data_IF_125785459841
#
_entry.id   IF_125785459841
#
_cell.length_a   1.000
_cell.length_b   1.000
_cell.length_c   1.000
_cell.angle_alpha   90.00
_cell.angle_beta   90.00
_cell.angle_gamma   90.00
#
_symmetry.space_group_name_H-M   'P 1'
#
loop_
_entity.id
_entity.type
_entity.pdbx_description
1 polymer ?
#
# COMPACT_ATOMS: atom_id res chain seq x y z
N UNK A 1 15.95 -27.14 -3.07
CA UNK A 1 14.68 -27.03 -2.13
C UNK A 1 14.34 -28.22 -1.73
N UNK A 2 14.82 -28.05 -0.41
CA UNK A 2 14.04 -29.11 0.58
C UNK A 2 12.24 -29.56 0.50
N UNK A 3 12.00 -30.65 0.78
CA UNK A 3 10.23 -30.29 0.76
C UNK A 3 9.40 -29.93 1.75
N UNK A 4 10.76 -29.53 2.74
CA UNK A 4 10.05 -28.71 3.90
C UNK A 4 10.20 -27.34 3.67
N UNK A 5 10.62 -26.53 2.91
CA UNK A 5 10.89 -25.70 2.27
C UNK A 5 9.74 -25.04 1.58
N UNK A 6 9.53 -26.20 0.78
CA UNK A 6 8.43 -26.26 -0.12
C UNK A 6 6.98 -25.85 0.55
N UNK A 7 6.69 -26.59 1.04
CA UNK A 7 5.81 -26.95 2.27
C UNK A 7 5.15 -25.43 2.76
N UNK A 8 6.67 -24.98 3.35
CA UNK A 8 6.45 -23.58 4.39
C UNK A 8 6.24 -22.60 3.37
N UNK A 9 6.41 -22.50 1.99
CA UNK A 9 6.34 -21.14 0.66
C UNK A 9 4.94 -21.41 0.53
N UNK A 10 4.48 -23.35 0.48
CA UNK A 10 3.25 -23.24 0.19
C UNK A 10 1.71 -22.23 1.20
N UNK A 11 2.44 -22.70 2.36
CA UNK A 11 1.56 -21.57 4.12
C UNK A 11 1.89 -20.71 3.47
N UNK A 12 2.72 -19.80 3.54
CA UNK A 12 2.63 -18.57 3.37
C UNK A 12 2.26 -18.02 2.34
N UNK A 13 2.50 -18.72 0.93
CA UNK A 13 0.94 -18.33 -0.29
C UNK A 13 -0.33 -18.46 0.12
N UNK A 14 -0.59 -19.40 0.59
CA UNK A 14 -2.15 -19.27 1.07
C UNK A 14 -2.85 -18.70 2.27
N UNK A 15 -1.66 -18.19 3.05
CA UNK A 15 -1.87 -16.96 3.96
C UNK A 15 -1.88 -15.86 3.31
N UNK A 16 -1.57 -15.17 2.41
CA UNK A 16 -1.31 -13.94 1.83
C UNK A 16 -2.45 -14.22 0.55
N UNK A 17 -2.63 -14.90 -0.31
CA UNK A 17 -4.03 -15.59 -0.95
C UNK A 17 -5.75 -15.47 -0.58
N UNK A 18 -5.32 -15.33 1.34
CA UNK A 18 -6.64 -15.24 1.74
C UNK A 18 -7.28 -13.84 2.03
N UNK A 19 -5.97 -13.04 1.79
CA UNK A 19 -5.95 -11.85 2.22
C UNK A 19 -6.77 -10.95 0.64
N UNK A 20 -6.49 -11.47 -0.40
CA UNK A 20 -7.20 -10.64 -1.10
C UNK A 20 -8.70 -11.27 -1.86
N UNK A 21 -9.07 -12.82 -1.25
CA UNK A 21 -9.87 -13.66 -1.35
C UNK A 21 -10.88 -13.47 -0.72
N UNK A 22 -10.70 -12.65 0.86
CA UNK A 22 -11.55 -11.99 1.32
C UNK A 22 -11.71 -10.66 1.91
N UNK A 23 -10.94 -9.96 1.02
CA UNK A 23 -11.14 -8.54 1.39
C UNK A 23 -12.55 -7.67 0.49
N UNK A 24 -12.03 -8.82 -1.23
CA UNK A 24 -13.00 -8.16 -1.82
C UNK A 24 -12.49 -8.99 -3.46
N UNK A 25 -13.34 -10.55 -3.00
CA UNK A 25 -13.81 -11.64 -3.55
C UNK A 25 -14.35 -11.48 -4.38
N UNK A 26 -15.37 -10.91 -5.33
CA UNK A 26 -15.65 -10.72 -6.70
C UNK A 26 -14.41 -10.05 -7.27
N UNK A 27 -13.83 -8.79 -7.31
CA UNK A 27 -13.23 -8.19 -7.59
C UNK A 27 -11.99 -9.31 -7.87
N UNK A 28 -11.38 -9.70 -6.95
CA UNK A 28 -10.11 -10.39 -6.99
C UNK A 28 -10.48 -11.94 -7.99
N UNK A 29 -11.41 -12.12 -7.83
CA UNK A 29 -12.35 -13.24 -8.81
C UNK A 29 -12.36 -12.95 -10.42
N UNK A 30 -12.94 -12.52 -10.60
CA UNK A 30 -12.97 -11.22 -11.77
C UNK A 30 -11.34 -11.03 -12.53
N UNK A 31 -11.06 -10.42 -11.75
CA UNK A 31 -8.76 -10.19 -12.02
C UNK A 31 -8.93 -11.52 -12.23
N UNK A 32 -8.67 -12.43 -11.96
CA UNK A 32 -8.34 -13.71 -11.56
C UNK A 32 -8.47 -14.61 -13.07
N UNK A 33 -9.65 -14.53 -13.08
CA UNK A 33 -10.15 -15.09 -14.62
C UNK A 33 -9.61 -14.53 -15.64
N UNK A 34 -9.88 -13.22 -16.11
CA UNK A 34 -9.34 -12.50 -17.05
C UNK A 34 -8.26 -12.11 -16.76
N UNK A 35 -7.05 -12.78 -16.38
CA UNK A 35 -5.53 -12.59 -16.42
C UNK A 35 -4.99 -13.35 -17.06
N UNK A 36 -5.21 -14.48 -18.08
CA UNK A 36 -4.65 -15.13 -19.09
C UNK A 36 -4.44 -14.33 -20.22
N UNK A 37 -5.35 -13.08 -20.62
CA UNK A 37 -4.96 -12.05 -21.40
C UNK A 37 -4.12 -10.86 -20.69
N UNK A 38 -3.29 -10.12 -21.92
CA UNK A 38 -2.37 -9.36 -21.32
C UNK A 38 -3.26 -8.11 -21.11
N UNK A 39 -4.09 -7.88 -22.17
CA UNK A 39 -5.56 -6.90 -21.58
C UNK A 39 -6.41 -7.71 -21.52
N UNK A 40 -7.27 -7.08 -21.55
CA UNK A 40 -8.75 -7.76 -21.70
C UNK A 40 -10.08 -6.42 -21.21
N UNK A 41 -10.66 -6.12 -22.41
CA UNK A 41 -11.87 -4.86 -22.50
C UNK A 41 -13.18 -5.47 -22.25
N UNK A 42 -14.16 -4.78 -20.73
CA UNK A 42 -15.08 -5.53 -20.68
C UNK A 42 -16.01 -4.02 -20.89
N UNK A 43 -16.26 -3.61 -21.92
CA UNK A 43 -17.06 -2.58 -21.85
C UNK A 43 -16.51 -1.48 -22.10
N UNK A 44 -16.72 -0.39 -21.27
CA UNK A 44 -15.66 0.60 -21.21
C UNK A 44 -14.59 0.72 -19.86
N UNK A 45 -14.29 -0.28 -19.68
CA UNK A 45 -13.13 -0.78 -18.70
C UNK A 45 -12.63 -2.06 -19.22
N UNK A 46 -11.28 -1.55 -19.10
CA UNK A 46 -9.84 -2.30 -19.62
C UNK A 46 -8.72 -2.42 -18.82
N UNK A 47 -8.88 -3.79 -18.25
CA UNK A 47 -7.81 -4.58 -17.53
C UNK A 47 -6.98 -4.66 -18.48
N UNK A 48 -5.53 -3.98 -17.31
CA UNK A 48 -4.28 -4.41 -17.70
C UNK A 48 -3.38 -5.32 -16.48
N UNK A 49 -3.49 -6.31 -17.75
CA UNK A 49 -2.61 -7.81 -16.91
C UNK A 49 -1.05 -7.59 -16.77
N UNK A 50 -0.23 -7.58 -18.32
CA UNK A 50 0.51 -7.39 -18.13
C UNK A 50 1.86 -6.36 -17.69
N UNK A 51 3.00 -6.50 -17.57
CA UNK A 51 4.00 -5.87 -17.10
C UNK A 51 3.92 -4.46 -18.20
N UNK A 52 3.99 -5.00 -19.71
CA UNK A 52 4.11 -3.71 -21.02
C UNK A 52 2.62 -2.95 -20.80
N UNK A 53 1.24 -3.62 -20.23
CA UNK A 53 0.23 -2.44 -20.43
C UNK A 53 0.07 -1.86 -18.96
N UNK A 54 0.46 -2.45 -17.84
CA UNK A 54 0.54 -1.66 -16.97
C UNK A 54 1.49 -0.41 -16.83
N UNK A 55 2.76 -0.84 -17.34
CA UNK A 55 3.40 0.69 -17.68
C UNK A 55 3.57 1.47 -18.29
N UNK A 56 2.69 0.67 -19.76
CA UNK A 56 1.86 1.80 -20.73
C UNK A 56 0.61 2.53 -20.01
N UNK A 57 -0.01 2.24 -19.49
CA UNK A 57 -1.54 2.68 -18.95
C UNK A 57 -0.82 4.07 -17.76
N UNK A 58 0.60 3.81 -17.12
CA UNK A 58 0.84 4.77 -16.23
C UNK A 58 1.31 5.69 -17.22
N UNK A 59 2.66 5.92 -18.06
CA UNK A 59 3.23 6.66 -18.88
C UNK A 59 3.28 6.85 -20.22
N UNK A 60 1.96 6.19 -21.18
CA UNK A 60 1.91 6.32 -22.45
C UNK A 60 0.35 7.04 -22.73
N UNK A 61 -0.67 6.46 -22.08
CA UNK A 61 -2.03 6.76 -22.16
C UNK A 61 -2.00 8.25 -21.37
N UNK A 62 -2.22 9.61 -22.10
CA UNK A 62 -3.18 10.70 -21.15
C UNK A 62 -4.34 10.32 -19.87
N UNK A 63 -4.12 10.87 -19.13
CA UNK A 63 -4.52 10.11 -18.06
C UNK A 63 -5.66 11.47 -17.52
N UNK A 64 -6.98 11.15 -17.36
CA UNK A 64 -7.77 11.97 -16.39
C UNK A 64 -7.52 11.65 -14.96
N UNK A 65 -7.23 12.62 -14.65
CA UNK A 65 -6.67 12.37 -13.00
C UNK A 65 -7.62 12.79 -11.97
N UNK A 66 -8.83 13.45 -12.44
CA UNK A 66 -9.29 14.18 -11.51
C UNK A 66 -11.45 13.09 -11.50
N UNK A 67 -11.05 12.45 -12.71
CA UNK A 67 -12.32 11.50 -13.05
C UNK A 67 -12.70 10.39 -11.65
N UNK A 68 -13.96 10.61 -11.46
CA UNK A 68 -14.60 9.76 -10.57
C UNK A 68 -14.34 8.50 -10.36
N UNK A 69 -14.12 7.76 -9.79
CA UNK A 69 -13.18 6.59 -9.41
C UNK A 69 -12.11 6.08 -10.07
N UNK A 70 -11.09 7.11 -9.98
CA UNK A 70 -9.32 7.33 -9.74
C UNK A 70 -9.13 7.57 -8.33
N UNK A 71 -7.98 7.11 -8.09
CA UNK A 71 -7.06 7.43 -7.29
C UNK A 71 -7.15 9.26 -6.89
N UNK A 72 -7.45 9.91 -7.75
CA UNK A 72 -6.77 11.43 -7.59
C UNK A 72 -8.38 11.80 -7.71
N UNK A 73 -9.35 11.43 -8.01
CA UNK A 73 -10.76 11.64 -7.93
C UNK A 73 -11.39 11.37 -6.38
N UNK A 74 -11.00 10.24 -5.70
CA UNK A 74 -11.70 9.87 -4.38
C UNK A 74 -10.85 10.82 -3.84
N UNK A 75 -9.35 11.06 -4.10
CA UNK A 75 -8.42 12.18 -2.98
C UNK A 75 -9.20 13.56 -2.91
N UNK A 76 -9.99 13.94 -4.44
CA UNK A 76 -10.84 15.29 -4.26
C UNK A 76 -11.71 15.03 -3.68
N UNK A 77 -12.47 14.12 -4.24
CA UNK A 77 -13.69 13.87 -2.93
C UNK A 77 -13.67 13.37 -1.87
N UNK A 78 -12.15 13.40 -1.20
CA UNK A 78 -12.42 13.03 0.78
C UNK A 78 -11.43 14.62 0.90
N UNK A 79 -11.21 15.78 0.16
CA UNK A 79 -10.76 16.47 0.43
C UNK A 79 -10.75 17.85 -0.01
N UNK A 80 -11.87 17.81 -1.22
CA UNK A 80 -12.35 19.30 -1.93
C UNK A 80 -11.17 19.94 -2.47
N UNK A 81 -10.11 19.46 -3.04
CA UNK A 81 -8.30 20.08 -2.95
C UNK A 81 -7.67 19.91 -3.84
N UNK A 82 -6.66 20.72 -4.79
CA UNK A 82 -5.44 20.30 -5.85
C UNK A 82 -4.65 19.52 -5.55
N UNK A 83 -4.45 18.17 -5.51
CA UNK A 83 -3.76 17.22 -4.80
C UNK A 83 -2.73 16.70 -5.84
N UNK A 84 -1.58 16.56 -4.97
CA UNK A 84 -0.76 15.92 -6.13
C UNK A 84 -1.08 14.82 -6.55
N UNK A 85 -1.91 14.17 -6.02
CA UNK A 85 -2.56 13.07 -6.96
C UNK A 85 -3.61 13.24 -8.23
N UNK A 86 -4.33 14.14 -8.33
CA UNK A 86 -4.72 14.92 -9.62
C UNK A 86 -4.35 15.97 -10.38
N UNK A 87 -2.99 16.29 -10.02
CA UNK A 87 -2.62 17.49 -10.13
C UNK A 87 -1.55 17.13 -11.43
N UNK A 88 -1.39 17.60 -12.94
CA UNK A 88 -0.37 16.91 -13.78
C UNK A 88 0.79 18.77 -14.03
N UNK A 89 1.23 18.29 -15.15
CA UNK A 89 2.55 19.29 -15.80
C UNK A 89 2.95 20.03 -14.11
N UNK A 90 3.34 21.10 -14.77
CA UNK A 90 3.88 22.64 -13.60
C UNK A 90 3.84 22.30 -12.17
N UNK A 91 2.51 22.20 -11.74
CA UNK A 91 1.92 22.33 -10.62
C UNK A 91 2.05 20.98 -9.81
N UNK A 92 2.37 19.76 -10.29
CA UNK A 92 2.66 18.39 -10.41
C UNK A 92 4.50 18.69 -9.60
N UNK A 93 4.85 18.84 -10.71
CA UNK A 93 6.71 18.97 -10.26
C UNK A 93 6.53 20.25 -9.68
N UNK A 94 6.09 21.08 -8.98
CA UNK A 94 6.02 22.01 -8.21
C UNK A 94 6.02 21.20 -6.76
N UNK A 95 4.46 20.35 -6.41
CA UNK A 95 4.28 19.94 -5.25
C UNK A 95 5.43 18.67 -5.08
N UNK A 96 6.02 17.81 -6.43
CA UNK A 96 6.78 16.99 -6.02
C UNK A 96 8.33 17.13 -5.10
N UNK A 97 9.00 19.01 -5.83
CA UNK A 97 10.05 19.22 -5.49
C UNK A 97 9.36 19.66 -3.76
N UNK A 98 9.02 20.08 -3.11
CA UNK A 98 8.15 20.73 -1.88
C UNK A 98 8.27 19.10 -1.00
N UNK A 99 7.89 18.27 -1.76
CA UNK A 99 8.19 16.65 -0.84
C UNK A 99 9.81 15.95 -0.81
N UNK A 100 10.13 16.96 -1.66
CA UNK A 100 11.70 16.00 -2.36
C UNK A 100 12.30 15.69 -1.33
N UNK A 101 12.42 17.10 -0.48
CA UNK A 101 13.57 17.04 0.54
C UNK A 101 12.68 16.11 1.72
N UNK A 102 11.80 16.26 2.06
CA UNK A 102 11.30 15.13 2.91
C UNK A 102 11.61 13.32 3.18
N UNK A 103 11.02 13.20 1.56
CA UNK A 103 11.83 11.87 0.88
C UNK A 103 12.92 11.55 0.34
N UNK A 104 13.73 12.45 0.55
CA UNK A 104 15.36 12.33 0.19
C UNK A 104 15.83 10.99 1.05
N UNK A 105 16.95 10.80 0.80
CA UNK A 105 17.80 9.62 2.11
C UNK A 105 18.18 10.38 3.34
N UNK A 106 18.32 11.64 3.30
CA UNK A 106 19.10 12.13 4.47
C UNK A 106 17.30 12.69 5.22
N UNK A 107 15.86 13.06 4.68
CA UNK A 107 14.95 13.16 5.17
C UNK A 107 14.49 12.07 5.55
N UNK A 108 14.41 10.98 5.26
CA UNK A 108 13.90 9.43 5.65
C UNK A 108 14.92 9.37 6.69
N UNK A 109 16.27 9.11 6.99
CA UNK A 109 17.30 8.97 7.61
C UNK A 109 16.59 9.82 9.08
N UNK A 110 16.61 11.12 8.65
CA UNK A 110 16.33 11.87 10.07
C UNK A 110 14.52 11.46 10.38
N UNK A 111 14.01 11.21 10.17
CA UNK A 111 12.68 10.33 10.19
C UNK A 111 12.79 9.49 10.97
N UNK A 112 13.69 8.46 10.90
CA UNK A 112 14.14 6.76 11.13
C UNK A 112 14.30 6.70 12.71
N UNK A 113 14.24 8.07 13.70
CA UNK A 113 14.32 7.51 15.05
C UNK A 113 12.29 7.69 15.50
N UNK A 114 11.64 8.04 14.66
CA UNK A 114 10.08 8.13 14.87
C UNK A 114 9.79 7.09 15.35
N UNK A 115 10.26 5.80 13.95
CA UNK A 115 9.52 4.25 13.97
C UNK A 115 10.14 3.30 15.09
N UNK A 116 11.91 4.17 14.68
CA UNK A 116 12.09 2.58 15.41
C UNK A 116 11.98 2.61 17.13
N UNK A 117 12.00 4.13 17.75
CA UNK A 117 11.43 4.10 18.99
C UNK A 117 10.18 3.51 19.30
N UNK A 118 9.15 3.42 18.36
CA UNK A 118 8.06 3.12 18.33
C UNK A 118 8.08 0.78 18.21
N UNK A 119 9.15 0.51 17.21
CA UNK A 119 9.64 -0.68 17.40
C UNK A 119 10.27 -1.46 18.58
N UNK A 120 10.99 -0.23 19.07
CA UNK A 120 11.35 -0.92 20.26
C UNK A 120 10.72 -1.13 20.78
N UNK A 121 9.92 -0.14 22.09
CA UNK A 121 8.65 0.07 22.79
C UNK A 121 7.98 -1.34 22.36
N UNK A 122 7.09 -1.26 21.05
CA UNK A 122 6.24 -2.45 20.62
C UNK A 122 6.58 -3.40 20.41
N UNK A 123 7.65 -3.61 19.92
CA UNK A 123 8.05 -5.60 20.28
C UNK A 123 8.95 -5.94 21.77
N UNK A 124 8.87 -5.32 22.67
CA UNK A 124 9.39 -5.26 23.84
C UNK A 124 9.14 -6.68 24.39
N UNK A 125 7.17 -6.66 24.48
CA UNK A 125 6.41 -8.14 24.99
C UNK A 125 7.42 -9.42 24.52
N UNK A 126 7.82 -9.44 23.36
CA UNK A 126 8.33 -10.12 22.26
C UNK A 126 9.50 -11.16 22.96
N UNK A 127 10.71 -10.03 23.59
CA UNK A 127 11.68 -10.67 24.66
C UNK A 127 11.17 -11.51 26.17
N UNK A 128 9.95 -11.09 26.34
CA UNK A 128 9.80 -11.66 27.71
C UNK A 128 8.75 -12.73 27.19
N UNK A 129 8.49 -13.66 26.14
CA UNK A 129 8.12 -14.15 25.83
C UNK A 129 6.54 -14.28 25.51
N UNK A 130 5.79 -12.83 25.18
CA UNK A 130 4.91 -12.38 25.50
C UNK A 130 4.01 -12.42 23.68
N UNK A 131 2.75 -11.98 23.40
CA UNK A 131 2.39 -11.79 22.21
C UNK A 131 2.31 -10.28 21.42
N UNK A 132 2.35 -9.97 20.50
CA UNK A 132 2.21 -9.01 20.07
C UNK A 132 1.05 -8.85 18.94
N UNK A 133 0.10 -7.57 18.83
CA UNK A 133 -0.86 -7.15 17.62
C UNK A 133 0.11 -6.63 16.50
N UNK A 134 0.38 -7.13 15.24
CA UNK A 134 1.53 -6.83 13.99
C UNK A 134 0.79 -5.37 13.51
N UNK A 135 -0.42 -5.34 13.39
CA UNK A 135 -1.65 -4.15 12.53
C UNK A 135 -1.53 -3.17 13.72
N UNK A 136 -1.90 -3.66 14.71
CA UNK A 136 -1.52 -2.25 16.03
C UNK A 136 -0.22 -1.65 16.18
N UNK A 137 0.85 -2.59 15.85
CA UNK A 137 2.14 -1.85 16.10
C UNK A 137 2.48 -1.02 14.28
N UNK A 138 1.75 -1.92 13.75
CA UNK A 138 1.62 -1.00 11.99
C UNK A 138 1.69 -0.09 12.00
N UNK A 139 0.21 0.46 12.62
CA UNK A 139 -1.20 1.67 12.66
C UNK A 139 -0.07 2.71 13.70
N UNK A 140 0.35 2.36 14.51
CA UNK A 140 1.04 3.16 15.58
C UNK A 140 2.48 3.50 14.85
N UNK A 141 3.06 2.74 14.14
CA UNK A 141 4.56 3.26 13.56
C UNK A 141 4.22 4.50 12.32
N UNK A 142 3.20 3.52 11.77
CA UNK A 142 2.63 4.53 10.15
C UNK A 142 2.00 6.17 10.50
N UNK A 143 1.19 5.94 11.47
CA UNK A 143 0.76 7.38 12.49
C UNK A 143 1.73 7.92 13.13
N UNK A 144 3.09 7.67 13.73
CA UNK A 144 3.59 8.62 14.36
C UNK A 144 4.49 9.03 12.97
N UNK A 145 4.89 8.23 11.99
CA UNK A 145 5.63 8.82 10.92
C UNK A 145 4.96 9.71 10.17
N UNK A 146 3.76 9.54 9.94
CA UNK A 146 2.85 10.80 9.27
C UNK A 146 2.60 11.24 9.70
N UNK A 147 2.29 11.51 11.43
CA UNK A 147 2.50 12.73 12.25
C UNK A 147 4.07 13.82 12.12
N UNK A 148 5.00 13.10 12.26
CA UNK A 148 6.44 13.67 12.33
C UNK A 148 6.29 13.87 10.63
N UNK A 149 6.23 13.48 9.71
CA UNK A 149 6.51 14.11 8.42
C UNK A 149 5.22 15.36 7.94
N UNK A 150 4.59 15.64 8.79
CA UNK A 150 3.55 16.50 8.94
C UNK A 150 3.63 17.72 9.87
N UNK A 151 4.64 17.66 10.87
CA UNK A 151 4.93 18.43 11.96
C UNK A 151 3.59 18.50 12.44
N UNK A 152 2.71 17.77 13.07
CA UNK A 152 1.30 17.56 13.41
C UNK A 152 1.94 16.96 15.02
N UNK A 153 1.13 17.50 16.53
CA UNK A 153 1.44 16.77 17.89
C UNK A 153 0.28 16.53 17.93
N UNK A 154 -0.42 15.33 17.46
CA UNK A 154 -1.54 14.55 17.72
C UNK A 154 -0.92 12.75 17.39
N UNK A 155 -1.83 12.25 18.55
CA UNK A 155 -1.75 10.53 19.16
C UNK A 155 -1.80 9.80 17.42
N UNK A 156 -0.54 8.97 17.71
CA UNK A 156 -0.56 8.44 16.22
C UNK A 156 -1.48 7.56 15.98
N UNK A 157 -2.11 6.44 16.92
CA UNK A 157 -2.99 5.46 16.93
C UNK A 157 -4.48 6.04 16.28
N UNK A 158 -4.55 7.53 17.05
CA UNK A 158 -5.94 8.19 16.88
C UNK A 158 -5.34 8.87 15.11
N UNK A 159 -4.66 9.38 14.58
CA UNK A 159 -4.25 9.80 13.50
C UNK A 159 -4.79 8.22 12.44
N UNK A 160 -3.79 7.22 12.71
CA UNK A 160 -3.49 6.04 11.64
C UNK A 160 -5.01 5.24 11.79
N UNK A 161 -5.94 5.95 13.07
CA UNK A 161 -7.74 5.16 12.74
C UNK A 161 -8.72 5.97 11.74
N UNK A 162 -8.22 7.05 12.10
CA UNK A 162 -9.03 7.94 11.16
C UNK A 162 -8.26 7.82 9.81
N UNK A 163 -7.38 7.64 9.35
CA UNK A 163 -6.47 8.26 8.18
C UNK A 163 -7.58 6.51 7.16
N UNK A 164 -7.32 5.48 8.18
CA UNK A 164 -7.90 4.08 7.87
C UNK A 164 -9.61 4.08 7.70
N UNK A 165 -10.07 4.48 8.84
CA UNK A 165 -11.47 4.88 8.31
C UNK A 165 -12.00 5.70 7.24
N UNK A 166 -10.86 6.57 6.80
CA UNK A 166 -11.48 7.87 5.58
C UNK A 166 -11.19 6.79 4.14
N UNK A 167 -10.31 6.42 4.22
CA UNK A 167 -9.70 5.43 2.97
C UNK A 167 -10.56 4.29 3.03
N UNK A 168 -11.08 3.38 3.81
CA UNK A 168 -11.98 2.80 3.70
C UNK A 168 -13.81 3.40 3.51
N UNK A 169 -14.01 4.50 4.00
CA UNK A 169 -15.62 4.69 3.07
C UNK A 169 -14.89 5.27 1.96
N UNK A 170 -13.81 6.34 1.28
CA UNK A 170 -13.88 6.32 -0.16
C UNK A 170 -13.56 4.94 -0.92
N UNK A 171 -13.18 4.19 -0.40
CA UNK A 171 -12.75 2.77 -1.05
C UNK A 171 -13.95 1.91 -1.80
N UNK A 172 -15.03 2.12 -0.69
CA UNK A 172 -16.55 1.73 -0.66
C UNK A 172 -17.53 2.42 -1.71
N UNK A 173 -17.21 3.63 -2.35
CA UNK A 173 -17.78 4.69 -3.00
C UNK A 173 -17.15 4.31 -4.50
N UNK A 174 -16.12 3.72 -4.11
CA UNK A 174 -15.32 3.62 -5.78
C UNK A 174 -15.43 1.83 -6.41
N UNK A 175 -15.74 1.03 -5.07
CA UNK A 175 -15.61 -0.60 -5.55
C UNK A 175 -17.24 -1.00 -6.05
N UNK A 176 -17.32 -2.14 -6.78
CA UNK A 176 -18.67 -2.75 -7.44
C UNK A 176 -18.84 -3.02 -5.92
N UNK A 177 -20.57 -3.16 -5.35
CA UNK A 177 -20.82 -2.98 -4.49
C UNK A 177 -22.66 -2.77 -4.31
N UNK A 178 -23.07 -3.35 -3.51
CA UNK A 178 -24.42 -2.71 -3.40
C UNK A 178 -24.39 -1.52 -2.08
N UNK A 179 -24.91 -0.63 -2.72
CA UNK A 179 -25.47 1.06 -1.61
C UNK A 179 -25.23 0.54 -0.12
N UNK A 180 -24.98 1.18 0.77
CA UNK A 180 -25.41 0.78 1.97
C UNK A 180 -26.21 1.98 2.31
N UNK A 181 -27.11 1.87 2.91
CA UNK A 181 -27.92 3.12 3.69
C UNK A 181 -26.90 3.81 4.63
N UNK A 182 -26.87 5.03 5.23
CA UNK A 182 -25.88 5.77 5.49
C UNK A 182 -24.45 5.86 5.28
N UNK A 183 -24.18 5.37 4.35
CA UNK A 183 -22.56 5.18 3.51
C UNK A 183 -22.05 6.29 3.20
N UNK A 184 -22.59 7.68 3.04
CA UNK A 184 -22.12 8.92 2.43
C UNK A 184 -21.92 9.64 3.62
N UNK A 185 -23.09 9.22 5.00
CA UNK A 185 -22.66 10.06 6.45
C UNK A 185 -21.52 9.39 6.73
N UNK A 186 -21.30 8.36 6.92
CA UNK A 186 -20.35 7.47 7.68
C UNK A 186 -18.98 8.04 6.69
N UNK A 187 -18.80 8.19 5.62
CA UNK A 187 -17.52 8.50 4.89
C UNK A 187 -17.29 10.47 5.08
N UNK A 188 -18.41 10.94 5.07
CA UNK A 188 -18.36 12.45 5.63
C UNK A 188 -17.82 12.76 7.24
N UNK A 189 -18.75 11.61 8.14
CA UNK A 189 -17.99 11.66 9.75
C UNK A 189 -16.46 11.20 9.24
N UNK A 190 -16.14 9.94 8.89
CA UNK A 190 -14.80 9.64 8.85
C UNK A 190 -13.40 10.62 8.45
N UNK A 191 -14.00 11.42 7.43
CA UNK A 191 -13.40 12.65 6.53
C UNK A 191 -13.02 13.94 7.61
N UNK A 192 -14.42 14.14 8.14
CA UNK A 192 -14.27 15.59 9.03
C UNK A 192 -13.56 15.05 10.04
N UNK A 193 -13.16 13.47 10.74
CA UNK A 193 -12.41 12.89 11.80
C UNK A 193 -10.87 13.41 11.84
N UNK A 194 -10.61 12.73 10.32
CA UNK A 194 -9.32 13.29 10.03
C UNK A 194 -8.77 14.14 9.53
N UNK A 195 -9.84 15.31 9.44
CA UNK A 195 -9.55 16.52 9.07
C UNK A 195 -9.27 17.34 10.33
N UNK A 196 -10.00 17.12 11.29
CA UNK A 196 -10.04 18.00 12.56
C UNK A 196 -8.60 17.47 13.44
N UNK A 197 -8.18 16.28 13.19
CA UNK A 197 -6.84 16.10 13.49
C UNK A 197 -5.78 16.41 12.66
N UNK A 198 -5.58 17.06 11.42
CA UNK A 198 -4.99 17.65 10.72
C UNK A 198 -4.79 18.91 10.79
N UNK A 199 -5.73 19.49 11.28
CA UNK A 199 -5.72 21.05 11.34
C UNK A 199 -4.73 21.93 12.20
N UNK A 200 -3.32 22.10 11.37
CA UNK A 200 -2.76 22.72 12.35
C UNK A 200 -3.12 24.27 13.05
N UNK A 201 -3.11 24.32 14.58
CA UNK A 201 -2.98 25.71 15.15
C UNK A 201 -1.65 26.88 14.30
N UNK A 202 -1.31 26.91 13.00
CA UNK A 202 -0.48 27.71 12.80
C UNK A 202 -1.07 27.85 11.64
N UNK A 203 -1.49 29.01 10.64
CA UNK A 203 -1.52 29.35 9.15
C UNK A 203 -0.27 28.63 8.57
N UNK A 204 -0.98 28.40 7.11
CA UNK A 204 0.14 27.90 5.91
C UNK A 204 0.43 26.55 5.42
N UNK A 205 -0.61 25.58 5.81
CA UNK A 205 -0.76 24.07 5.91
C UNK A 205 -2.17 23.77 5.29
N UNK A 206 -1.27 23.11 3.90
CA UNK A 206 -3.03 22.82 3.28
C UNK A 206 -3.56 21.61 3.69
N UNK A 207 -4.48 21.22 4.54
CA UNK A 207 -5.14 20.23 5.42
C UNK A 207 -5.28 19.28 4.04
N UNK A 208 -5.69 19.24 3.07
CA UNK A 208 -6.22 18.22 1.90
C UNK A 208 -4.84 17.72 1.51
N UNK A 209 -4.07 18.28 1.27
CA UNK A 209 -2.31 17.94 1.50
C UNK A 209 -2.04 16.78 2.75
N UNK A 210 -2.35 17.22 3.32
CA UNK A 210 -1.81 16.26 4.84
C UNK A 210 -2.63 15.29 4.96
N UNK A 211 -3.96 15.28 4.65
CA UNK A 211 -4.86 14.29 4.87
C UNK A 211 -4.75 13.22 3.84
N UNK A 212 -4.33 13.52 2.82
CA UNK A 212 -3.68 12.59 1.20
C UNK A 212 -2.83 12.43 1.58
N UNK A 213 -1.47 12.59 2.30
CA UNK A 213 -0.61 11.77 2.60
C UNK A 213 -0.33 10.83 3.81
N UNK A 214 -1.00 11.50 4.60
CA UNK A 214 -1.42 10.65 6.03
C UNK A 214 -2.22 9.35 5.41
N UNK A 215 -3.23 9.60 4.87
CA UNK A 215 -3.85 8.40 4.12
C UNK A 215 -3.30 7.53 3.12
N UNK A 216 -2.37 8.37 2.19
CA UNK A 216 -1.56 6.99 2.00
C UNK A 216 -0.06 6.77 2.30
N UNK A 217 0.10 7.10 3.10
CA UNK A 217 1.74 6.45 4.05
C UNK A 217 0.32 5.37 5.12
N UNK A 218 0.01 5.94 5.49
CA UNK A 218 -0.73 4.93 6.88
C UNK A 218 -1.45 3.52 6.11
N UNK A 219 -2.29 3.66 5.36
CA UNK A 219 -2.96 2.66 4.69
C UNK A 219 -2.08 1.69 4.04
N UNK A 220 -0.98 1.74 3.18
CA UNK A 220 -0.14 1.41 2.28
C UNK A 220 1.06 0.62 3.51
N UNK A 221 1.35 1.45 4.91
CA UNK A 221 2.35 0.77 5.29
C UNK A 221 1.51 -0.91 6.09
N UNK A 222 0.39 -0.02 6.43
CA UNK A 222 -0.58 -1.29 7.56
C UNK A 222 -1.34 -2.26 6.66
N UNK A 223 -0.77 -2.11 5.35
CA UNK A 223 -1.18 -3.19 4.54
C UNK A 223 -0.04 -3.85 4.28
N UNK A 224 1.50 -3.46 4.03
CA UNK A 224 2.40 -3.92 3.26
C UNK A 224 2.86 -4.93 5.04
N UNK A 225 3.34 -3.73 5.89
CA UNK A 225 4.00 -4.23 7.03
C UNK A 225 3.51 -6.19 7.51
N UNK A 226 2.28 -6.06 7.94
CA UNK A 226 2.02 -7.01 9.08
C UNK A 226 1.92 -8.46 7.58
N UNK A 227 1.79 -8.53 6.46
CA UNK A 227 1.70 -9.07 5.53
C UNK A 227 3.30 -9.38 4.70
N UNK A 228 4.34 -9.12 4.86
CA UNK A 228 5.98 -9.23 4.76
C UNK A 228 5.93 -9.94 5.92
N UNK A 229 5.73 -9.33 7.23
CA UNK A 229 6.42 -10.27 8.70
C UNK A 229 5.90 -12.16 8.23
N UNK A 230 4.18 -11.37 8.03
CA UNK A 230 3.45 -13.40 7.77
C UNK A 230 4.37 -14.27 6.70
N UNK A 231 4.75 -13.50 5.89
CA UNK A 231 5.68 -13.89 4.90
C UNK A 231 6.93 -14.68 5.45
N UNK A 232 7.80 -13.64 6.29
CA UNK A 232 9.15 -13.90 6.79
C UNK A 232 8.70 -15.09 8.03
N UNK A 233 7.60 -15.19 8.40
CA UNK A 233 7.27 -16.43 9.82
C UNK A 233 6.80 -17.54 8.94
N UNK A 234 5.89 -17.70 8.10
CA UNK A 234 5.74 -19.16 7.26
C UNK A 234 6.76 -19.56 6.24
N UNK A 235 7.66 -18.78 5.87
CA UNK A 235 8.32 -19.03 4.89
C UNK A 235 9.88 -19.09 5.25
N UNK A 236 10.14 -18.54 6.61
CA UNK A 236 11.39 -18.59 7.46
C UNK A 236 12.41 -18.24 6.63
N UNK A 237 11.73 -16.65 6.36
CA UNK A 237 12.75 -15.96 5.70
C UNK A 237 13.53 -15.05 6.43
N UNK A 238 13.80 -14.91 7.96
CA UNK A 238 14.07 -13.65 9.16
C UNK A 238 15.54 -13.54 8.75
N UNK A 239 16.40 -14.60 8.21
CA UNK A 239 17.81 -14.60 8.22
C UNK A 239 17.90 -13.53 6.57
N UNK A 240 17.49 -13.13 6.14
CA UNK A 240 17.48 -12.48 5.04
C UNK A 240 17.42 -11.40 5.69
N UNK A 241 16.84 -10.43 6.65
CA UNK A 241 16.24 -9.52 7.14
C UNK A 241 17.99 -8.87 7.40
N UNK A 242 19.02 -10.00 7.72
CA UNK A 242 20.04 -9.35 8.19
C UNK A 242 21.27 -9.14 7.18
N UNK A 243 20.97 -10.53 6.49
CA UNK A 243 22.26 -10.84 5.50
C UNK A 243 21.51 -10.11 3.79
N UNK A 244 20.46 -9.76 3.85
CA UNK A 244 20.04 -9.30 2.14
C UNK A 244 18.70 -8.69 2.64
N UNK A 245 18.56 -7.24 3.18
CA UNK A 245 17.42 -6.86 3.97
C UNK A 245 17.35 -5.93 2.54
N UNK A 246 17.73 -5.56 1.85
CA UNK A 246 17.26 -4.93 0.55
C UNK A 246 16.64 -5.95 -0.06
N UNK A 247 16.93 -7.10 -0.77
CA UNK A 247 16.70 -7.84 -1.39
C UNK A 247 15.49 -8.86 -0.82
N UNK A 248 15.25 -9.04 0.42
CA UNK A 248 14.07 -9.36 1.19
C UNK A 248 12.85 -8.24 1.16
N UNK A 249 13.05 -6.77 1.43
CA UNK A 249 12.32 -6.52 1.28
C UNK A 249 11.85 -6.08 0.07
N UNK A 250 12.55 -5.58 -1.14
CA UNK A 250 11.92 -5.76 -2.13
C UNK A 250 11.46 -7.02 -3.01
N UNK A 251 11.48 -7.89 -2.58
CA UNK A 251 10.75 -9.38 -2.74
C UNK A 251 9.04 -9.49 -1.93
N UNK A 252 9.32 -8.79 -0.70
CA UNK A 252 8.29 -8.47 -0.02
C UNK A 252 7.04 -7.67 -0.35
N UNK A 253 7.81 -6.61 -0.86
CA UNK A 253 7.53 -5.71 -1.37
C UNK A 253 6.35 -6.12 -2.88
N UNK A 254 7.42 -6.79 -3.29
CA UNK A 254 6.48 -7.20 -4.81
C UNK A 254 5.59 -8.45 -4.55
N UNK A 255 5.85 -9.15 -3.90
CA UNK A 255 4.86 -10.54 -3.40
C UNK A 255 3.56 -10.03 -2.61
N UNK A 256 3.54 -8.81 -1.85
CA UNK A 256 2.22 -8.63 -0.90
C UNK A 256 1.92 -7.99 -2.08
N UNK A 257 2.23 -6.87 -2.71
CA UNK A 257 1.59 -5.99 -3.97
C UNK A 257 0.61 -4.77 -3.04
N UNK A 258 1.20 -3.79 -2.03
CA UNK A 258 0.13 -3.77 -1.45
C UNK A 258 -0.94 -2.57 -1.77
N UNK A 259 -0.37 -1.88 -2.37
CA UNK A 259 -1.54 -1.46 -4.13
C UNK A 259 -1.85 -2.46 -5.43
N UNK A 260 -2.64 -3.38 -4.92
CA UNK A 260 -2.77 -4.57 -5.93
C UNK A 260 -3.41 -4.02 -7.11
N UNK A 261 -3.83 -2.61 -7.57
CA UNK A 261 -4.58 -2.25 -8.60
C UNK A 261 -4.39 -0.61 -8.45
N UNK A 262 -4.22 0.15 -9.48
CA UNK A 262 -4.75 1.21 -9.49
C UNK A 262 -5.61 1.65 -11.21
N UNK A 263 -7.00 2.27 -10.63
CA UNK A 263 -7.89 2.50 -11.40
C UNK A 263 -7.23 4.08 -11.78
N UNK A 264 -7.24 4.47 -13.04
CA UNK A 264 -7.33 5.26 -13.76
C UNK A 264 -8.25 5.56 -15.08
N UNK A 265 -8.48 6.93 -15.26
CA UNK A 265 -9.46 6.98 -16.72
C UNK A 265 -8.19 7.82 -18.07
N UNK A 266 -8.72 7.13 -19.04
CA UNK A 266 -7.80 7.87 -20.18
C UNK A 266 -8.95 9.29 -20.63
N UNK A 267 -7.86 9.99 -20.46
CA UNK A 267 -8.50 11.49 -21.11
C UNK A 267 -8.18 11.29 -22.08
N UNK A 268 -7.45 11.04 -23.44
CA UNK A 268 -7.32 10.75 -24.97
C UNK A 268 -7.73 9.27 -25.46
N UNK A 269 -7.66 9.24 -26.67
CA UNK A 269 -7.04 8.03 -26.96
C UNK A 269 -5.39 7.65 -27.03
N UNK A 270 -5.42 6.19 -26.87
CA UNK A 270 -3.86 5.67 -26.81
C UNK A 270 -3.82 4.27 -26.49
N UNK A 271 -2.58 3.92 -26.54
CA UNK A 271 -2.45 2.27 -26.97
C UNK A 271 -1.37 1.63 -25.38
N UNK A 272 -2.23 0.44 -24.34
CA UNK A 272 -1.65 -0.18 -24.10
C UNK A 272 -1.18 -1.97 -24.72
N UNK A 273 -0.25 -1.98 -24.19
CA UNK A 273 0.83 -3.44 -24.73
C UNK A 273 -0.23 -3.56 -26.59
N UNK A 274 -0.24 -2.68 -27.37
CA UNK A 274 -0.87 -2.67 -28.29
C UNK A 274 -2.45 -2.73 -28.76
N UNK A 275 -2.92 -2.75 -27.84
CA UNK A 275 -4.30 -2.49 -27.89
C UNK A 275 -5.12 -0.88 -27.62
N UNK A 276 -5.83 -1.12 -28.47
CA UNK A 276 -6.21 0.57 -28.38
C UNK A 276 -7.28 0.93 -26.80
N UNK A 277 -6.96 2.15 -26.70
CA UNK A 277 -7.86 2.74 -25.55
C UNK A 277 -8.32 3.89 -26.31
N UNK A 278 -9.81 4.02 -25.75
CA UNK A 278 -10.45 5.58 -25.75
C UNK A 278 -10.42 6.32 -24.48
N UNK A 279 -10.38 7.53 -25.26
CA UNK A 279 -11.43 8.72 -24.18
C UNK A 279 -12.03 8.53 -23.11
N UNK A 280 -11.86 8.45 -21.84
CA UNK A 280 -13.13 7.91 -21.16
C UNK A 280 -12.85 6.23 -20.46
N UNK A 281 -12.58 5.45 -21.50
CA UNK A 281 -12.01 4.74 -20.93
C UNK A 281 -11.33 4.17 -19.73
N UNK A 282 -12.20 3.41 -18.49
CA UNK A 282 -11.65 3.01 -17.39
C UNK A 282 -10.68 2.35 -17.31
N UNK A 283 -9.25 2.23 -17.21
CA UNK A 283 -8.10 1.60 -17.09
C UNK A 283 -8.00 0.98 -15.55
N UNK A 284 -8.11 -0.14 -15.37
CA UNK A 284 -7.90 -1.00 -14.22
C UNK A 284 -6.65 -1.53 -14.64
N UNK A 285 -5.02 -0.92 -13.92
CA UNK A 285 -3.94 -1.35 -14.13
C UNK A 285 -3.79 -2.33 -12.64
N UNK A 286 -3.03 -3.67 -12.75
CA UNK A 286 -3.15 -4.43 -12.10
C UNK A 286 -1.86 -4.62 -11.25
N UNK A 287 -1.30 -4.04 -10.83
CA UNK A 287 0.32 -4.02 -10.51
C UNK A 287 0.69 -5.51 -9.78
N UNK A 288 -0.13 -6.02 -8.91
CA UNK A 288 -0.25 -7.37 -8.71
C UNK A 288 0.49 -8.30 -10.10
N UNK A 289 -0.31 -7.83 -11.00
CA UNK A 289 -0.04 -8.85 -12.11
C UNK A 289 1.41 -8.62 -12.91
N UNK A 290 1.39 -7.56 -12.93
CA UNK A 290 2.94 -6.45 -13.55
C UNK A 290 4.12 -7.13 -12.88
N UNK A 291 3.86 -7.24 -11.15
CA UNK A 291 4.92 -7.65 -10.34
C UNK A 291 5.19 -9.26 -11.05
N UNK A 292 4.33 -10.16 -10.99
CA UNK A 292 4.09 -11.32 -11.24
C UNK A 292 4.09 -11.86 -9.59
N UNK A 293 3.48 -11.58 -8.59
CA UNK A 293 3.11 -11.17 -7.13
C UNK A 293 2.28 -12.72 -6.86
N UNK A 294 1.64 -13.10 -8.03
CA UNK A 294 0.29 -13.83 -8.45
C UNK A 294 0.94 -15.63 -8.49
N UNK A 295 1.58 -15.60 -9.49
CA UNK A 295 2.51 -16.76 -9.77
C UNK A 295 3.87 -16.85 -8.96
N UNK A 296 4.63 -15.77 -8.24
CA UNK A 296 5.98 -16.30 -8.17
C UNK A 296 6.04 -15.81 -6.35
N UNK A 297 6.71 -16.92 -5.74
CA UNK A 297 6.99 -16.31 -4.38
C UNK A 297 8.34 -15.20 -3.91
N UNK A 298 8.68 -15.07 -2.85
CA UNK A 298 9.48 -14.22 -2.75
C UNK A 298 11.01 -14.81 -2.58
N UNK A 299 12.13 -14.58 -2.98
CA UNK A 299 13.38 -15.17 -3.54
C UNK A 299 14.58 -13.96 -3.81
N UNK A 300 14.62 -13.92 -1.84
CA UNK A 300 15.61 -12.86 -1.50
C UNK A 300 17.05 -12.97 -1.74
N UNK A 301 17.65 -14.51 -1.98
CA UNK A 301 18.82 -15.11 -3.06
C UNK A 301 18.82 -14.71 -4.33
N UNK A 302 17.85 -14.53 -4.86
CA UNK A 302 17.85 -14.28 -6.56
C UNK A 302 16.71 -13.34 -6.71
N UNK A 303 16.74 -12.26 -6.32
CA UNK A 303 15.14 -11.13 -6.31
C UNK A 303 14.78 -10.82 -7.76
N UNK A 304 13.98 -10.41 -8.07
CA UNK A 304 13.13 -9.84 -9.07
C UNK A 304 14.16 -8.69 -9.81
N UNK A 305 14.03 -8.33 -10.75
CA UNK A 305 14.99 -7.21 -11.53
C UNK A 305 14.60 -6.30 -11.09
N UNK A 306 15.18 -4.63 -10.28
CA UNK A 306 14.61 -3.73 -9.87
C UNK A 306 13.72 -3.14 -10.83
N UNK A 307 13.99 -3.16 -11.82
CA UNK A 307 12.66 -2.45 -12.63
C UNK A 307 11.39 -3.17 -12.53
N UNK A 308 11.24 -4.45 -11.93
CA UNK A 308 9.82 -5.28 -12.14
C UNK A 308 9.91 -5.04 -10.48
N UNK A 309 10.53 -5.10 -9.22
CA UNK A 309 10.17 -4.55 -8.17
C UNK A 309 9.63 -3.29 -7.80
N UNK A 310 10.39 -2.50 -9.03
CA UNK A 310 9.85 -1.13 -8.28
C UNK A 310 8.25 -0.38 -9.19
N UNK A 311 7.64 -1.42 -9.93
CA UNK A 311 6.52 -1.10 -10.41
C UNK A 311 5.30 -1.44 -9.31
N UNK A 312 5.54 -1.69 -7.91
CA UNK A 312 4.78 -1.57 -6.80
C UNK A 312 4.62 -0.28 -6.28
N UNK A 313 4.97 0.93 -7.02
CA UNK A 313 5.28 2.04 -6.61
C UNK A 313 4.76 2.94 -7.52
N UNK A 314 4.00 2.48 -8.69
CA UNK A 314 4.18 3.51 -10.33
C UNK A 314 5.60 2.81 -11.00
N UNK A 315 4.85 3.68 -11.96
CA UNK A 315 6.16 4.18 -13.25
C UNK A 315 5.60 5.87 -13.78
N UNK A 316 6.92 6.61 -14.18
CA UNK A 316 6.40 7.64 -14.73
C UNK A 316 6.75 8.89 -13.52
N UNK A 317 5.76 10.45 -13.83
CA UNK A 317 6.35 11.18 -13.20
C UNK A 317 5.76 10.75 -11.75
N UNK A 318 4.40 10.03 -11.34
CA UNK A 318 3.33 9.77 -10.74
C UNK A 318 3.48 8.67 -9.95
N UNK A 319 5.15 8.56 -10.27
CA UNK A 319 5.87 7.08 -9.18
C UNK A 319 5.55 7.85 -7.95
N UNK A 320 5.56 6.54 -6.64
CA UNK A 320 5.04 7.13 -5.26
C UNK A 320 6.49 7.62 -4.87
N UNK A 321 6.23 9.00 -4.58
CA UNK A 321 7.33 9.41 -3.39
C UNK A 321 7.48 8.51 -2.34
N UNK A 322 7.20 8.50 -1.36
CA UNK A 322 7.38 7.85 -0.63
C UNK A 322 8.19 6.21 -0.47
N UNK A 323 8.33 5.64 -1.93
CA UNK A 323 9.03 4.51 -2.22
C UNK A 323 10.44 4.25 -1.22
N UNK A 324 11.03 5.42 -1.25
CA UNK A 324 12.96 4.80 -0.12
C UNK A 324 11.58 4.75 1.72
N UNK A 325 11.10 5.48 1.65
CA UNK A 325 10.42 5.57 3.37
C UNK A 325 9.96 3.99 3.48
N UNK A 326 8.89 4.08 2.61
CA UNK A 326 8.58 2.42 2.90
C UNK A 326 9.45 1.61 3.00
N UNK A 327 10.20 1.59 2.04
CA UNK A 327 11.52 0.22 2.11
C UNK A 327 11.76 0.24 3.29
N UNK A 328 12.77 1.48 3.72
CA UNK A 328 13.39 1.83 4.83
C UNK A 328 12.95 1.41 6.47
N UNK A 329 11.62 1.69 6.31
CA UNK A 329 10.76 1.28 7.35
C UNK A 329 10.75 -0.38 7.61
N UNK A 330 10.10 -0.59 6.08
CA UNK A 330 9.77 -2.33 6.29
C UNK A 330 10.98 -2.93 6.71
N UNK A 331 12.17 -2.91 6.08
CA UNK A 331 13.87 -3.31 6.38
C UNK A 331 14.15 -3.23 8.04
N UNK A 332 13.70 -1.68 8.35
CA UNK A 332 13.92 -1.92 9.78
C UNK A 332 13.06 -2.63 10.87
N UNK A 333 12.08 -2.85 10.25
CA UNK A 333 11.07 -3.68 11.14
C UNK A 333 11.26 -4.48 11.22
N UNK A 334 11.66 -5.38 9.92
CA UNK A 334 11.90 -6.39 9.09
C UNK A 334 13.39 -6.94 10.37
N UNK A 335 13.64 -6.28 10.56
CA UNK A 335 15.01 -6.39 11.42
C UNK A 335 14.58 -6.76 12.58
N UNK A 336 14.05 -5.66 13.05
CA UNK A 336 13.56 -5.38 14.91
C UNK A 336 12.91 -7.26 15.17
N UNK A 337 12.07 -7.31 14.32
CA UNK A 337 11.61 -8.90 14.50
C UNK A 337 12.18 -9.92 14.42
N UNK A 338 13.44 -10.03 13.14
CA UNK A 338 14.32 -10.83 13.18
C UNK A 338 15.05 -11.54 14.36
N UNK A 339 15.22 -10.69 14.67
CA UNK A 339 15.62 -10.97 16.63
C UNK A 339 15.00 -12.00 17.56
N UNK A 340 13.67 -12.35 16.98
CA UNK A 340 12.35 -12.59 18.15
C UNK A 340 12.40 -14.46 17.24
N UNK A 341 12.01 -13.74 15.64
CA UNK A 341 12.35 -15.12 14.80
C UNK A 341 10.78 -15.61 15.26
N UNK A 342 9.57 -14.57 14.85
CA UNK A 342 8.20 -14.94 15.76
C UNK A 342 7.28 -15.62 14.65
N UNK A 343 6.48 -16.07 15.19
CA UNK A 343 5.84 -17.28 14.52
C UNK A 343 4.13 -16.56 13.97
N UNK A 344 3.41 -16.68 13.30
CA UNK A 344 2.00 -16.17 13.58
C UNK A 344 1.30 -17.29 13.99
N UNK A 345 0.38 -16.80 15.63
CA UNK A 345 -0.20 -17.37 16.38
C UNK A 345 -1.98 -17.75 15.64
N UNK A 346 -2.13 -15.96 15.30
CA UNK A 346 -3.37 -15.61 14.61
C UNK A 346 -3.43 -14.87 13.56
N UNK A 347 -4.20 -14.97 12.60
CA UNK A 347 -4.44 -14.00 11.04
C UNK A 347 -5.73 -14.03 11.04
N UNK A 348 -6.31 -12.75 10.76
CA UNK A 348 -7.99 -12.31 10.84
C UNK A 348 -7.53 -10.92 9.53
N UNK A 349 -8.13 -11.66 8.81
CA UNK A 349 -8.77 -10.70 7.07
C UNK A 349 -9.40 -9.60 7.71
N UNK A 350 -8.68 -8.14 6.95
CA UNK A 350 -9.74 -7.00 6.92
C UNK A 350 -10.56 -7.20 5.85
N UNK A 351 -12.15 -6.76 6.20
CA UNK A 351 -12.69 -6.98 5.04
C UNK A 351 -13.07 -5.66 4.82
N UNK A 352 -12.98 -4.82 5.63
CA UNK A 352 -13.38 -3.45 5.46
C UNK A 352 -12.55 -2.70 4.72
N UNK A 353 -10.97 -2.86 5.31
CA UNK A 353 -10.02 -2.00 4.72
C UNK A 353 -10.23 -1.67 3.25
N UNK A 354 -9.57 -0.47 2.31
CA UNK A 354 -9.37 0.36 1.75
C UNK A 354 -8.48 -0.80 0.65
N UNK A 355 -7.51 -1.31 0.91
CA UNK A 355 -6.31 -2.04 0.97
C UNK A 355 -6.79 -3.88 1.20
N UNK A 356 -6.16 -4.24 0.80
CA UNK A 356 -6.19 -5.73 1.11
C UNK A 356 -4.81 -6.08 2.49
N UNK A 357 -4.98 -6.45 3.56
CA UNK A 357 -4.53 -6.46 4.70
C UNK A 357 -5.11 -7.63 5.71
N UNK A 358 -4.50 -7.77 6.51
CA UNK A 358 -5.09 -8.13 8.07
C UNK A 358 -6.13 -7.28 8.97
N UNK A 359 -6.90 -7.76 9.56
CA UNK A 359 -7.53 -6.74 10.69
C UNK A 359 -6.72 -6.78 12.35
N UNK A 360 -6.13 -8.10 12.39
CA UNK A 360 -5.58 -8.65 13.32
C UNK A 360 -4.32 -10.01 12.68
N UNK A 361 -2.87 -9.39 13.61
CA UNK A 361 -2.01 -10.66 13.11
C UNK A 361 -1.20 -10.79 14.27
N UNK A 362 -1.42 -11.70 15.33
CA UNK A 362 -0.95 -12.04 16.34
C UNK A 362 0.83 -12.99 16.27
N UNK A 363 1.69 -12.03 16.75
CA UNK A 363 2.98 -13.12 16.23
C UNK A 363 3.52 -13.30 18.21
N UNK A 364 3.89 -14.56 17.91
CA UNK A 364 4.51 -14.62 19.28
C UNK A 364 6.11 -15.24 19.25
N UNK A 365 7.57 -15.02 19.65
CA UNK A 365 8.42 -15.77 19.56
C UNK A 365 8.56 -17.27 19.01
N UNK A 366 9.23 -17.50 18.61
CA UNK A 366 9.55 -19.31 18.04
C UNK A 366 9.83 -19.78 19.73
N UNK A 367 9.54 -20.85 19.81
CA UNK A 367 9.67 -21.31 20.89
C UNK A 367 11.67 -22.36 21.34
#
# INVERSE_FOLDING_TARGET
MTAHATSRMRRARRRDRRVYLFSHPVLFALLASTRRRTVRRLGGTVLAHSRAAFRDGLTRVPLDRTAAGTTGGAAGDLTGGDLLFNQDGDDHRGTRRTLAESMSADGVERLRPVWTTVLDRRLAPLAAGGRIDLVDVAAELAGATAAALLGLDVDARALAAAARAAAAAGAREHLPGLPRPGGRRAAEAATARLTALLTPPEPGRDPAMAAMLAVAAINTTVAALPRAAAWCADADLWAYAETAPDALTSELLRVTAPTPLLPRVAAAPGTIDGHPVHAGDRLILVARHAVDAHRTDPRPADPAPPQVAQLVFGAGPHACPGARLARRQLADALRALAAFRPRVVTARVDRRSALPGWSRLILAPAR
#
